data_IF_016638038105
#
_entry.id   IF_016638038105
#
_cell.length_a   1.000
_cell.length_b   1.000
_cell.length_c   1.000
_cell.angle_alpha   90.00
_cell.angle_beta   90.00
_cell.angle_gamma   90.00
#
_symmetry.space_group_name_H-M   'P 1'
#
loop_
_entity.id
_entity.type
_entity.pdbx_description
1 polymer ?
#
# COMPACT_ATOMS: atom_id res chain seq x y z
N UNK A 1 -16.07 6.51 36.53
CA UNK A 1 -14.41 6.23 36.04
C UNK A 1 -13.46 7.13 37.05
N UNK A 2 -12.67 6.56 37.88
CA UNK A 2 -11.95 7.67 38.18
C UNK A 2 -11.30 8.95 36.81
N UNK A 3 -10.63 9.88 37.33
CA UNK A 3 -9.75 10.93 36.09
C UNK A 3 -8.79 10.40 35.73
N UNK A 4 -7.98 9.58 36.93
CA UNK A 4 -7.03 8.79 36.57
C UNK A 4 -7.08 7.66 35.65
N UNK A 5 -8.14 6.56 35.85
CA UNK A 5 -8.78 5.78 34.57
C UNK A 5 -8.92 6.28 33.29
N UNK A 6 -9.31 7.46 33.47
CA UNK A 6 -9.37 8.00 32.03
C UNK A 6 -8.38 8.48 30.80
N UNK A 7 -6.68 8.81 32.23
CA UNK A 7 -5.46 9.36 31.60
C UNK A 7 -4.92 8.29 31.31
N UNK A 8 -4.71 6.87 32.03
CA UNK A 8 -4.31 5.98 31.27
C UNK A 8 -4.35 5.27 30.39
N UNK A 9 -6.25 5.43 29.86
CA UNK A 9 -6.64 4.65 28.61
C UNK A 9 -6.14 5.43 27.79
N UNK A 10 -5.97 6.91 27.94
CA UNK A 10 -5.86 7.49 26.80
C UNK A 10 -4.36 7.87 26.59
N UNK A 11 -3.19 7.47 27.24
CA UNK A 11 -1.70 7.11 27.03
C UNK A 11 -1.73 5.73 26.72
N UNK A 12 -2.40 5.14 26.94
CA UNK A 12 -2.19 3.72 25.83
C UNK A 12 -2.92 3.67 24.57
N UNK A 13 -3.63 4.02 24.59
CA UNK A 13 -4.48 4.47 22.87
C UNK A 13 -3.15 5.29 21.70
N UNK A 14 -2.41 6.21 22.60
CA UNK A 14 -1.13 7.12 22.12
C UNK A 14 -0.65 6.32 21.42
N UNK A 15 0.21 5.65 22.44
CA UNK A 15 1.46 4.49 22.31
C UNK A 15 0.82 3.56 21.10
N UNK A 16 -0.26 3.08 21.50
CA UNK A 16 -0.76 2.00 20.41
C UNK A 16 -1.19 2.35 18.85
N UNK A 17 -1.80 3.81 18.97
CA UNK A 17 -1.75 4.39 17.42
C UNK A 17 -0.32 4.77 16.74
N UNK A 18 0.59 5.74 17.63
CA UNK A 18 1.64 5.68 17.50
C UNK A 18 2.30 4.51 16.41
N UNK A 19 2.43 2.87 17.27
CA UNK A 19 3.08 1.96 16.95
C UNK A 19 2.57 1.37 15.93
N UNK A 20 1.41 1.34 16.04
CA UNK A 20 0.52 0.85 15.05
C UNK A 20 0.57 1.33 13.06
N UNK A 21 0.40 2.64 13.81
CA UNK A 21 0.43 3.99 12.44
C UNK A 21 1.78 3.99 11.93
N UNK A 22 2.70 4.02 12.34
CA UNK A 22 4.07 3.89 12.49
C UNK A 22 4.44 2.85 11.49
N UNK A 23 4.16 1.28 11.78
CA UNK A 23 4.13 0.50 11.12
C UNK A 23 3.38 0.15 10.10
N UNK A 24 2.49 0.59 9.88
CA UNK A 24 1.55 0.79 8.89
C UNK A 24 1.76 1.48 7.60
N UNK A 25 2.66 2.89 7.92
CA UNK A 25 3.27 4.04 6.93
C UNK A 25 4.56 3.13 5.96
N UNK A 26 5.41 2.28 7.32
CA UNK A 26 6.62 1.68 6.76
C UNK A 26 6.08 0.20 5.71
N UNK A 27 4.84 -0.20 6.34
CA UNK A 27 4.81 -1.13 5.35
C UNK A 27 3.96 -0.36 4.16
N UNK A 28 3.57 0.62 4.10
CA UNK A 28 3.06 1.37 2.61
C UNK A 28 3.98 1.69 2.22
N UNK A 29 4.96 1.91 2.55
CA UNK A 29 6.15 2.47 2.02
C UNK A 29 7.16 1.34 1.29
N UNK A 30 7.09 0.10 1.92
CA UNK A 30 7.30 -0.80 1.27
C UNK A 30 6.75 -1.54 0.12
N UNK A 31 5.27 -1.24 0.20
CA UNK A 31 4.65 -2.41 -0.77
C UNK A 31 4.90 -1.73 -2.05
N UNK A 32 4.61 -0.32 -2.00
CA UNK A 32 5.16 1.04 -3.37
C UNK A 32 6.02 0.95 -4.24
N UNK A 33 7.16 0.36 -2.69
CA UNK A 33 8.93 0.04 -3.71
C UNK A 33 9.11 -0.85 -4.41
N UNK A 34 8.62 -2.29 -3.69
CA UNK A 34 8.51 -3.46 -4.31
C UNK A 34 7.38 -2.91 -5.46
N UNK A 35 6.73 -2.69 -5.47
CA UNK A 35 5.42 -2.85 -6.82
C UNK A 35 6.40 -1.94 -7.88
N UNK A 36 6.67 -0.96 -7.28
CA UNK A 36 7.45 0.30 -8.44
C UNK A 36 8.62 -0.81 -9.02
N UNK A 37 9.76 -1.38 -8.69
CA UNK A 37 10.30 -2.44 -9.10
C UNK A 37 10.14 -3.56 -9.48
N UNK A 38 9.08 -3.63 -9.23
CA UNK A 38 8.19 -5.03 -10.20
C UNK A 38 7.49 -4.53 -11.04
N UNK A 39 7.73 -3.33 -11.27
CA UNK A 39 7.24 -2.31 -12.71
C UNK A 39 8.26 -1.92 -13.56
N UNK A 40 9.07 -1.91 -13.07
CA UNK A 40 10.36 -1.25 -13.38
C UNK A 40 10.78 0.49 -13.52
N UNK A 41 9.48 1.20 -12.35
CA UNK A 41 9.70 2.33 -12.08
C UNK A 41 11.20 3.15 -12.40
N UNK A 42 11.24 4.04 -13.13
CA UNK A 42 12.46 4.77 -12.74
C UNK A 42 13.10 5.39 -11.73
N UNK A 43 11.50 5.86 -10.78
CA UNK A 43 11.55 6.51 -9.33
C UNK A 43 11.37 5.02 -8.13
N UNK A 44 11.33 4.93 -8.09
CA UNK A 44 10.71 3.65 -6.98
C UNK A 44 11.44 3.83 -5.53
N UNK A 45 12.30 5.09 -5.09
CA UNK A 45 12.63 5.92 -3.92
C UNK A 45 11.84 6.30 -3.58
N UNK A 46 11.39 7.26 -4.51
CA UNK A 46 10.69 8.43 -4.52
C UNK A 46 9.32 8.42 -4.38
N UNK A 47 8.70 7.23 -4.79
CA UNK A 47 7.28 6.93 -4.51
C UNK A 47 7.21 6.53 -2.91
N UNK A 48 8.10 5.44 -3.03
CA UNK A 48 8.78 5.36 -0.95
C UNK A 48 8.71 6.34 -0.25
N UNK A 49 9.16 7.36 -0.83
CA UNK A 49 9.59 8.10 0.51
C UNK A 49 8.20 8.76 0.79
N UNK A 50 7.23 9.43 -0.55
CA UNK A 50 5.95 10.22 -0.48
C UNK A 50 5.42 9.36 -0.01
N UNK A 51 5.00 7.78 -0.06
CA UNK A 51 4.00 7.29 0.62
C UNK A 51 4.08 7.03 1.83
N UNK A 52 5.63 6.93 2.36
CA UNK A 52 5.93 6.45 3.92
C UNK A 52 5.59 8.16 4.82
N UNK A 53 5.71 9.27 4.07
CA UNK A 53 5.73 10.69 4.76
C UNK A 53 4.31 11.08 4.62
N UNK A 54 3.96 10.84 3.33
CA UNK A 54 2.29 11.39 3.40
C UNK A 54 1.18 10.23 3.29
N UNK A 55 1.65 9.26 3.57
CA UNK A 55 0.40 8.04 3.65
C UNK A 55 -0.18 7.91 2.34
N UNK A 56 -1.36 7.68 2.52
CA UNK A 56 -2.03 7.00 1.56
C UNK A 56 -2.38 7.88 0.21
N UNK A 57 -2.63 9.47 0.24
CA UNK A 57 -2.76 10.19 -0.52
C UNK A 57 -1.52 9.62 -1.90
N UNK A 58 -0.38 9.67 -1.55
CA UNK A 58 0.62 9.65 -2.98
C UNK A 58 0.77 8.14 -3.15
N UNK A 59 -0.07 6.96 -2.41
CA UNK A 59 0.02 5.61 -2.81
C UNK A 59 -1.29 5.52 -3.84
N UNK A 60 -2.20 6.20 -3.37
CA UNK A 60 -3.47 5.72 -4.45
C UNK A 60 -3.07 6.40 -5.90
N UNK A 61 -2.31 7.93 -6.15
CA UNK A 61 -1.65 8.44 -7.05
C UNK A 61 -1.08 6.97 -7.56
N UNK A 62 -0.17 6.75 -6.91
CA UNK A 62 1.09 5.87 -7.67
C UNK A 62 0.29 4.44 -8.28
N UNK A 63 -0.93 4.40 -7.49
CA UNK A 63 -1.19 3.02 -8.01
C UNK A 63 -2.26 3.53 -9.24
N UNK A 64 -2.61 4.28 -9.43
CA UNK A 64 -3.10 5.59 -10.93
C UNK A 64 -2.38 5.35 -11.93
N UNK A 65 -1.04 5.69 -11.35
CA UNK A 65 -0.30 6.39 -12.56
C UNK A 65 0.91 4.99 -12.98
N UNK A 66 0.86 3.83 -11.98
CA UNK A 66 1.93 2.80 -12.05
C UNK A 66 2.34 2.09 -13.42
N UNK A 67 1.03 1.72 -13.97
CA UNK A 67 0.75 1.29 -15.25
C UNK A 67 1.68 2.15 -16.86
N UNK A 68 1.89 3.17 -16.63
CA UNK A 68 2.36 4.07 -18.13
C UNK A 68 3.45 3.38 -18.44
N UNK A 69 4.66 2.47 -17.88
CA UNK A 69 5.66 2.59 -18.48
C UNK A 69 5.27 0.18 -19.64
N UNK A 70 4.79 0.06 -18.55
CA UNK A 70 4.28 -1.42 -18.60
C UNK A 70 3.27 -2.14 -19.83
N UNK A 71 2.24 -0.73 -19.69
CA UNK A 71 1.28 -0.76 -20.93
C UNK A 71 1.65 -0.28 -21.72
N UNK A 72 2.65 0.62 -22.34
CA UNK A 72 2.99 1.14 -23.11
C UNK A 72 3.19 0.54 -24.48
N UNK A 73 2.57 1.35 -25.69
CA UNK A 73 2.46 0.10 -26.67
C UNK A 73 3.33 0.11 -27.61
N UNK A 74 3.77 -0.94 -28.21
CA UNK A 74 4.77 -1.33 -29.20
C UNK A 74 4.06 -1.58 -30.56
N UNK A 75 5.03 -1.52 -31.66
CA UNK A 75 4.11 -2.49 -32.66
C UNK A 75 5.01 -3.48 -33.25
N UNK A 76 4.53 -4.91 -33.55
CA UNK A 76 5.07 -5.92 -33.68
C UNK A 76 5.93 -5.72 -34.83
N UNK A 77 7.17 -6.01 -34.79
CA UNK A 77 7.91 -6.13 -36.30
C UNK A 77 7.31 -6.63 -37.24
N UNK A 78 7.16 -8.21 -36.87
CA UNK A 78 6.57 -8.95 -37.61
C UNK A 78 5.43 -9.00 -38.05
N UNK A 79 4.81 -8.96 -37.45
CA UNK A 79 2.88 -8.41 -38.03
C UNK A 79 2.22 -7.14 -38.23
N UNK A 80 3.14 -6.10 -37.10
CA UNK A 80 2.81 -5.19 -37.48
C UNK A 80 1.45 -4.40 -36.13
N UNK A 81 1.08 -5.54 -35.39
CA UNK A 81 0.29 -5.21 -34.66
C UNK A 81 0.60 -4.88 -33.05
N UNK A 82 -0.59 -3.72 -32.51
CA UNK A 82 -0.01 -2.82 -31.18
C UNK A 82 -0.59 -3.71 -30.26
N UNK A 83 0.67 -3.99 -29.68
CA UNK A 83 0.86 -4.92 -28.14
C UNK A 83 1.50 -4.07 -27.03
N UNK A 84 1.26 -4.37 -26.12
CA UNK A 84 2.07 -4.15 -24.39
C UNK A 84 3.30 -4.42 -24.23
N UNK A 85 4.37 -3.33 -24.11
CA UNK A 85 5.50 -3.95 -23.42
C UNK A 85 6.25 -4.87 -22.90
N UNK A 86 5.28 -4.67 -22.14
CA UNK A 86 5.31 -5.40 -20.89
C UNK A 86 4.86 -7.15 -21.33
N UNK A 87 4.20 -7.69 -22.58
CA UNK A 87 4.02 -9.16 -22.68
C UNK A 87 5.44 -9.70 -23.83
N UNK A 88 5.76 -10.67 -23.30
CA UNK A 88 6.93 -11.32 -23.39
C UNK A 88 6.94 -12.11 -25.23
N UNK A 89 5.49 -12.21 -25.79
CA UNK A 89 5.34 -12.62 -26.81
C UNK A 89 4.28 -11.51 -27.94
N UNK A 90 4.44 -11.57 -29.05
CA UNK A 90 3.35 -10.81 -29.55
C UNK A 90 2.18 -12.08 -29.44
N UNK A 91 0.67 -11.44 -29.00
CA UNK A 91 -0.38 -12.21 -28.86
C UNK A 91 -1.07 -12.58 -29.94
N UNK A 92 -1.00 -12.16 -31.40
CA UNK A 92 -0.94 -12.45 -32.89
C UNK A 92 -0.10 -13.92 -33.32
N UNK A 93 1.07 -13.24 -33.30
CA UNK A 93 2.27 -14.21 -34.28
C UNK A 93 3.36 -15.08 -33.53
N UNK A 94 3.06 -14.52 -32.11
CA UNK A 94 4.00 -15.31 -31.34
C UNK A 94 5.49 -14.90 -31.26
N UNK A 95 5.73 -13.94 -32.24
CA UNK A 95 7.33 -13.60 -32.09
C UNK A 95 7.35 -12.71 -31.19
N UNK A 96 8.80 -13.23 -30.47
CA UNK A 96 9.39 -12.34 -29.40
C UNK A 96 9.51 -11.07 -29.35
N UNK A 97 8.88 -10.69 -28.18
CA UNK A 97 9.38 -9.20 -27.71
C UNK A 97 10.55 -9.28 -26.73
N UNK A 98 11.64 -8.52 -27.51
CA UNK A 98 12.95 -7.82 -27.01
C UNK A 98 12.75 -7.05 -25.96
N UNK A 99 12.13 -6.06 -26.05
CA UNK A 99 11.67 -4.93 -24.94
C UNK A 99 10.70 -5.20 -23.47
N UNK A 100 10.48 -6.38 -23.94
CA UNK A 100 9.67 -6.95 -22.25
C UNK A 100 10.64 -7.71 -21.59
N UNK A 101 12.16 -7.54 -21.81
CA UNK A 101 12.77 -7.79 -20.32
C UNK A 101 13.01 -7.45 -18.87
N UNK A 102 12.73 -6.25 -18.97
CA UNK A 102 12.60 -5.48 -18.26
C UNK A 102 11.58 -5.67 -16.84
N UNK A 103 10.37 -6.21 -17.76
CA UNK A 103 9.28 -6.97 -17.02
C UNK A 103 9.32 -8.58 -16.36
N UNK A 104 10.30 -8.69 -17.13
CA UNK A 104 10.20 -10.58 -17.05
C UNK A 104 11.32 -11.17 -15.96
N UNK A 105 11.41 -11.95 -15.07
CA UNK A 105 12.63 -12.42 -14.64
C UNK A 105 12.27 -13.40 -13.18
N UNK A 106 12.71 -13.63 -12.49
CA UNK A 106 12.22 -14.52 -11.33
C UNK A 106 11.74 -13.38 -9.99
N UNK A 107 13.01 -12.85 -10.35
CA UNK A 107 13.00 -11.07 -9.31
C UNK A 107 11.79 -10.72 -9.47
N UNK A 108 11.37 -10.13 -11.03
CA UNK A 108 9.94 -9.56 -10.77
C UNK A 108 8.71 -10.42 -9.56
N UNK A 109 8.55 -11.48 -9.65
CA UNK A 109 7.56 -12.13 -9.11
C UNK A 109 7.81 -12.42 -7.52
N UNK A 110 9.29 -12.09 -7.30
CA UNK A 110 9.89 -11.94 -5.84
C UNK A 110 9.14 -10.74 -5.27
N UNK A 111 9.22 -9.53 -6.18
CA UNK A 111 9.18 -8.40 -5.80
C UNK A 111 7.26 -7.80 -5.60
N UNK A 112 6.66 -8.77 -6.78
CA UNK A 112 5.27 -8.40 -6.60
C UNK A 112 4.70 -9.50 -5.53
N UNK A 113 5.50 -10.52 -4.91
CA UNK A 113 5.05 -11.42 -4.03
C UNK A 113 5.16 -10.39 -2.29
N UNK A 114 6.44 -9.70 -2.42
CA UNK A 114 6.67 -9.25 -1.08
C UNK A 114 5.81 -7.25 -1.02
N UNK A 115 5.41 -7.30 -2.14
CA UNK A 115 4.45 -5.50 -2.24
C UNK A 115 3.10 -6.36 -2.33
N UNK A 116 2.69 -7.35 -2.22
CA UNK A 116 1.29 -7.77 -2.00
C UNK A 116 0.89 -7.70 -0.63
N UNK A 117 2.28 -8.68 0.25
CA UNK A 117 2.16 -9.14 1.38
C UNK A 117 2.18 -7.47 2.43
N UNK A 118 3.40 -6.95 1.94
CA UNK A 118 3.83 -5.36 2.36
C UNK A 118 2.35 -4.60 2.44
N UNK A 119 1.36 -4.63 1.54
CA UNK A 119 0.08 -3.82 1.21
C UNK A 119 -0.76 -4.56 2.29
N UNK A 120 -1.19 -5.46 2.10
CA UNK A 120 -2.11 -6.14 2.67
C UNK A 120 -2.20 -6.32 4.41
N UNK A 121 -0.66 -6.10 4.73
CA UNK A 121 0.05 -6.05 6.53
C UNK A 121 -0.29 -4.17 6.83
N UNK A 122 -0.29 -3.44 6.05
CA UNK A 122 -0.40 -2.39 5.92
C UNK A 122 -1.47 -1.51 6.20
N UNK A 123 -2.61 -2.50 5.08
CA UNK A 123 -3.90 -2.07 4.98
C UNK A 123 -4.54 -3.03 6.55
N UNK A 124 -4.36 -4.00 7.29
CA UNK A 124 -4.80 -4.81 8.08
C UNK A 124 -4.14 -4.32 9.75
N UNK A 125 -3.13 -3.38 9.68
CA UNK A 125 -2.41 -2.73 10.70
C UNK A 125 -3.56 -1.24 10.93
N UNK A 126 -3.84 -0.34 9.25
CA UNK A 126 -4.39 0.73 9.51
C UNK A 126 -5.72 0.77 9.68
N UNK A 127 -6.94 -0.16 9.63
CA UNK A 127 -7.82 -0.96 10.38
C UNK A 127 -7.96 -1.19 10.97
N UNK A 128 -6.96 -1.88 11.94
CA UNK A 128 -7.11 -1.85 13.42
C UNK A 128 -7.29 -1.07 14.19
N UNK A 129 -6.43 -0.10 14.05
CA UNK A 129 -6.34 1.28 14.38
C UNK A 129 -7.45 1.92 14.44
N UNK A 130 -8.17 2.01 13.35
CA UNK A 130 -9.62 2.82 13.34
C UNK A 130 -10.38 2.29 14.07
N UNK A 131 -10.48 0.01 14.17
CA UNK A 131 -11.15 0.10 14.88
C UNK A 131 -11.21 0.03 16.18
N UNK A 132 -9.76 -0.05 17.12
CA UNK A 132 -9.56 0.49 18.00
C UNK A 132 -10.19 1.61 18.40
N UNK A 133 -9.24 2.31 17.81
CA UNK A 133 -9.62 3.80 18.27
C UNK A 133 -11.65 4.26 18.29
N UNK A 134 -12.20 3.71 17.26
CA UNK A 134 -13.48 3.58 17.33
C UNK A 134 -14.26 2.96 18.78
N UNK A 135 -13.94 1.74 19.01
CA UNK A 135 -14.29 0.94 20.16
C UNK A 135 -13.88 1.69 21.31
N UNK A 136 -12.77 2.56 21.41
CA UNK A 136 -12.40 3.20 23.10
C UNK A 136 -13.44 4.48 22.92
N UNK A 137 -13.40 5.32 21.87
CA UNK A 137 -14.40 6.44 21.74
C UNK A 137 -15.67 5.88 22.27
N UNK A 138 -16.51 4.40 21.47
CA UNK A 138 -17.35 3.93 21.70
C UNK A 138 -17.48 3.64 23.58
N UNK A 139 -16.85 2.83 24.16
CA UNK A 139 -16.72 2.91 25.12
C UNK A 139 -16.63 3.78 26.14
N UNK A 140 -15.60 4.70 26.04
CA UNK A 140 -16.00 5.77 26.53
C UNK A 140 -17.05 6.92 26.73
N UNK A 141 -17.70 7.15 25.63
CA UNK A 141 -19.24 7.73 25.65
C UNK A 141 -20.23 6.95 26.44
N UNK A 142 -19.88 5.12 26.09
CA UNK A 142 -20.92 4.95 27.12
C UNK A 142 -20.79 5.11 28.63
N UNK A 143 -19.45 4.83 28.94
CA UNK A 143 -18.84 5.37 30.23
C UNK A 143 -19.46 6.65 30.71
N UNK A 144 -19.30 7.78 30.00
CA UNK A 144 -19.80 8.51 30.02
C UNK A 144 -21.14 8.64 30.90
N UNK A 145 -22.04 8.57 29.68
CA UNK A 145 -23.30 8.65 29.37
C UNK A 145 -24.31 7.52 30.64
N UNK A 146 -23.61 6.22 31.39
CA UNK A 146 -23.78 5.19 32.14
C UNK A 146 -23.68 6.62 33.69
N UNK A 147 -23.05 7.50 33.78
CA UNK A 147 -22.04 7.80 35.03
C UNK A 147 -22.87 9.04 35.01
N UNK A 148 -23.41 9.87 34.01
CA UNK A 148 -24.40 10.89 33.98
C UNK A 148 -25.87 10.08 34.62
N UNK A 149 -26.13 8.96 34.15
CA UNK A 149 -27.64 8.25 34.53
C UNK A 149 -28.07 7.99 35.89
N UNK A 150 -26.28 7.91 36.60
CA UNK A 150 -26.44 7.05 38.22
C UNK A 150 -26.36 8.38 38.89
N UNK A 151 -25.64 9.59 38.67
CA UNK A 151 -25.42 10.47 39.46
C UNK A 151 -26.24 12.28 39.14
#
# INVERSE_FOLDING_TARGET
MSPAGFGYAFVLIWFLVCGFGLGSQILLAFAVYYDAKAKNNSDPVMWALLTGFLGWIPAIIYLCMRGKESDRLIYCPQCGIPHRVSMPNCPQCGAMNPYAAPFIGPQIDIWRKRSKLCLIWAIVLFVLIFVVVFLIIFLMVAAVTTYDTMY
#
